data_IF_659159194734
#
_entry.id   IF_659159194734
#
_cell.length_a   1.000
_cell.length_b   1.000
_cell.length_c   1.000
_cell.angle_alpha   90.00
_cell.angle_beta   90.00
_cell.angle_gamma   90.00
#
_symmetry.space_group_name_H-M   'P 1'
#
loop_
_entity.id
_entity.type
_entity.pdbx_description
1 polymer ?
#
# COMPACT_ATOMS: atom_id res chain seq x y z
N UNK A 1 -23.87 12.53 3.34
CA UNK A 1 -23.10 11.90 1.37
C UNK A 1 -22.43 11.15 2.31
N UNK A 2 -21.86 9.98 3.02
CA UNK A 2 -20.45 10.00 4.09
C UNK A 2 -20.47 8.35 3.29
N UNK A 3 -21.58 7.66 3.29
CA UNK A 3 -20.84 6.12 3.54
C UNK A 3 -20.27 5.47 1.77
N UNK A 4 -20.62 6.30 1.09
CA UNK A 4 -19.55 5.81 -0.67
C UNK A 4 -18.13 6.46 0.03
N UNK A 5 -18.03 7.15 0.09
CA UNK A 5 -16.41 7.37 0.47
C UNK A 5 -15.60 6.24 1.84
N UNK A 6 -16.08 6.03 2.98
CA UNK A 6 -15.59 4.83 4.00
C UNK A 6 -15.71 3.52 3.33
N UNK A 7 -16.85 3.25 2.31
CA UNK A 7 -16.60 1.65 2.09
C UNK A 7 -15.50 1.77 1.08
N UNK A 8 -15.53 2.81 0.03
CA UNK A 8 -13.56 3.28 -0.90
C UNK A 8 -12.47 2.76 -0.18
N UNK A 9 -12.61 3.55 1.36
CA UNK A 9 -11.00 3.30 1.68
C UNK A 9 -10.75 2.02 2.18
N UNK A 10 -12.53 1.10 2.60
CA UNK A 10 -12.63 -0.21 3.43
C UNK A 10 -11.74 -1.24 2.36
N UNK A 11 -12.97 -1.32 0.51
CA UNK A 11 -12.59 -2.02 -0.02
C UNK A 11 -10.76 -1.81 -0.20
N UNK A 12 -10.20 -0.58 -0.28
CA UNK A 12 -8.68 -0.19 -1.04
C UNK A 12 -7.96 -0.76 -0.18
N UNK A 13 -8.25 -0.87 1.14
CA UNK A 13 -7.57 -1.46 2.45
C UNK A 13 -7.48 -2.69 2.29
N UNK A 14 -8.39 -3.61 2.16
CA UNK A 14 -8.16 -5.45 1.50
C UNK A 14 -7.38 -5.15 0.83
N UNK A 15 -8.08 -4.43 -0.71
CA UNK A 15 -7.02 -4.98 -1.94
C UNK A 15 -5.45 -4.30 -1.75
N UNK A 16 -5.10 -3.39 -0.79
CA UNK A 16 -3.74 -3.60 -0.43
C UNK A 16 -2.95 -4.95 0.52
N UNK A 17 -4.34 -5.45 1.66
CA UNK A 17 -3.79 -6.22 1.70
C UNK A 17 -3.41 -7.41 1.36
N UNK A 18 -4.04 -7.76 0.49
CA UNK A 18 -4.50 -8.65 -0.69
C UNK A 18 -2.85 -8.82 -1.55
N UNK A 19 -1.95 -7.66 -1.69
CA UNK A 19 -1.16 -7.33 -2.42
C UNK A 19 0.44 -8.28 -1.35
N UNK A 20 0.18 -8.29 -0.29
CA UNK A 20 0.96 -8.66 0.79
C UNK A 20 2.01 -8.03 1.50
N UNK A 21 2.83 -8.06 2.52
CA UNK A 21 3.81 -7.26 2.93
C UNK A 21 4.61 -7.01 2.50
N UNK A 22 5.28 -8.10 1.38
CA UNK A 22 6.90 -7.81 0.91
C UNK A 22 6.23 -6.89 0.04
N UNK A 23 5.28 -6.80 -1.05
CA UNK A 23 4.93 -6.13 -2.21
C UNK A 23 5.15 -4.54 -1.32
N UNK A 24 4.46 -4.59 -0.34
CA UNK A 24 3.93 -3.19 0.18
C UNK A 24 5.27 -2.82 0.72
N UNK A 25 6.43 -3.22 1.18
CA UNK A 25 7.09 -2.89 1.77
C UNK A 25 8.60 -2.38 1.09
N UNK A 26 8.34 -3.49 -0.37
CA UNK A 26 9.15 -3.17 -1.65
C UNK A 26 8.99 -2.15 -2.07
N UNK A 27 7.27 -1.88 -2.55
CA UNK A 27 7.24 -0.15 -3.13
C UNK A 27 7.63 0.70 -2.12
N UNK A 28 7.79 0.83 -0.93
CA UNK A 28 7.67 1.75 0.02
C UNK A 28 9.73 1.65 -0.18
N UNK A 29 10.47 0.89 -0.47
CA UNK A 29 11.71 1.47 -0.54
C UNK A 29 11.79 1.80 -1.51
N UNK A 30 11.41 0.54 -3.11
CA UNK A 30 11.83 1.37 -4.03
C UNK A 30 11.68 3.04 -4.50
N UNK A 31 10.42 3.63 -3.76
CA UNK A 31 9.95 4.77 -3.75
C UNK A 31 10.63 5.75 -2.92
N UNK A 32 11.79 5.27 -1.82
CA UNK A 32 12.35 6.10 -0.87
C UNK A 32 10.89 6.24 0.27
N UNK A 33 10.33 5.95 0.40
CA UNK A 33 8.81 6.35 1.36
C UNK A 33 9.89 6.74 2.59
N UNK A 34 9.73 7.26 3.39
CA UNK A 34 10.15 6.73 4.98
C UNK A 34 9.43 6.61 6.18
N UNK A 35 9.54 6.20 7.54
CA UNK A 35 8.51 6.00 8.14
C UNK A 35 7.52 4.18 8.62
N UNK A 36 7.88 3.83 6.96
CA UNK A 36 6.88 2.61 6.42
C UNK A 36 7.26 1.55 7.72
N UNK A 37 8.85 1.44 7.77
CA UNK A 37 9.26 0.10 8.48
C UNK A 37 8.54 0.55 10.61
N UNK A 38 8.57 1.82 10.70
CA UNK A 38 8.44 2.42 12.23
C UNK A 38 6.47 1.53 12.15
N UNK A 39 6.02 2.22 11.22
CA UNK A 39 4.46 1.93 11.85
C UNK A 39 4.23 0.49 11.40
N UNK A 40 4.93 -0.64 10.48
CA UNK A 40 5.09 -2.18 10.36
C UNK A 40 5.41 -2.54 11.29
N UNK A 41 6.29 -2.02 12.68
CA UNK A 41 6.59 -2.69 13.56
C UNK A 41 5.89 -2.50 14.68
N UNK A 42 5.02 -1.31 14.80
CA UNK A 42 3.40 -1.15 15.38
C UNK A 42 2.58 -2.05 15.44
N UNK A 43 2.43 -1.63 13.93
CA UNK A 43 0.92 -2.48 13.91
C UNK A 43 0.76 -3.14 12.49
N UNK A 44 2.04 -4.14 11.96
CA UNK A 44 2.44 -5.32 11.30
C UNK A 44 1.42 -4.53 9.89
N UNK A 45 0.60 -5.62 9.18
CA UNK A 45 0.13 -4.91 7.66
C UNK A 45 -1.13 -4.13 7.69
N UNK A 46 -1.68 -3.96 8.46
CA UNK A 46 -2.70 -2.77 9.17
C UNK A 46 -2.44 -1.14 8.94
N UNK A 47 -1.19 -1.22 10.14
CA UNK A 47 -0.27 0.09 9.69
C UNK A 47 0.34 0.20 8.79
N UNK A 48 0.70 -1.11 8.32
CA UNK A 48 1.31 -0.35 6.99
C UNK A 48 0.51 -0.11 5.67
N UNK A 49 -1.03 -0.76 5.68
CA UNK A 49 -2.36 -0.07 4.65
C UNK A 49 -2.74 1.23 5.01
N UNK A 50 -2.74 1.37 6.62
CA UNK A 50 -3.41 2.67 6.75
C UNK A 50 -2.40 3.89 6.51
N UNK A 51 -0.87 3.69 6.84
CA UNK A 51 0.03 4.68 6.18
C UNK A 51 0.23 4.88 4.84
N UNK A 52 -0.15 4.01 4.26
CA UNK A 52 -0.07 3.82 2.26
C UNK A 52 -1.57 4.93 2.27
N UNK A 53 -2.28 4.79 2.92
CA UNK A 53 -3.46 5.10 2.28
C UNK A 53 -3.74 6.94 2.83
N UNK A 54 -2.87 7.05 3.98
CA UNK A 54 -2.79 8.48 4.22
C UNK A 54 -2.09 9.35 3.34
N UNK A 55 -0.90 8.53 2.82
CA UNK A 55 -0.34 9.06 0.94
C UNK A 55 -1.31 8.99 -0.03
N UNK A 56 -2.36 8.68 -0.11
CA UNK A 56 -3.23 8.19 -1.27
C UNK A 56 -2.12 7.17 -2.32
N UNK A 57 -1.73 6.64 -1.59
CA UNK A 57 -1.26 5.18 -2.26
C UNK A 57 -2.30 4.05 -2.51
N UNK A 58 -2.74 3.43 -3.42
CA UNK A 58 -3.77 2.62 -3.89
C UNK A 58 -2.52 1.55 -4.29
N UNK A 59 -3.83 0.60 -4.02
CA UNK A 59 -3.22 -1.06 -4.86
C UNK A 59 -2.96 -0.89 -6.32
N UNK A 60 -2.98 -0.49 -7.14
CA UNK A 60 -3.30 0.00 -8.04
C UNK A 60 -1.46 0.57 -8.79
N UNK A 61 -1.33 1.80 -7.98
CA UNK A 61 -0.27 2.29 -7.92
C UNK A 61 1.23 1.48 -8.03
N UNK A 62 0.55 -0.08 -6.62
CA UNK A 62 1.83 -0.77 -6.24
C UNK A 62 1.90 -1.86 -7.57
N UNK A 63 1.05 -2.19 -7.88
CA UNK A 63 0.83 -3.06 -9.51
C UNK A 63 1.08 -2.98 -10.91
N UNK A 64 0.68 -1.50 -10.95
CA UNK A 64 1.73 -0.83 -11.81
C UNK A 64 3.23 -0.59 -12.08
N UNK A 65 3.59 -1.05 -10.81
CA UNK A 65 5.51 -0.82 -11.08
C UNK A 65 5.49 -2.18 -11.07
N UNK A 66 5.17 -3.31 -10.46
CA UNK A 66 5.42 -4.40 -10.42
C UNK A 66 5.76 -4.89 -12.46
N UNK A 67 4.47 -4.46 -12.74
CA UNK A 67 4.43 -4.79 -14.63
C UNK A 67 5.64 -4.05 -15.13
N UNK A 68 6.34 -2.62 -14.79
CA UNK A 68 7.18 -2.03 -15.24
C UNK A 68 8.63 -2.84 -14.75
N UNK A 69 9.11 -3.15 -14.15
CA UNK A 69 9.86 -4.55 -13.56
C UNK A 69 10.10 -4.94 -14.55
N UNK A 70 9.04 -5.70 -14.65
CA UNK A 70 9.06 -7.58 -15.68
C UNK A 70 9.21 -6.74 -17.49
N UNK A 71 8.91 -6.09 -17.90
CA UNK A 71 9.35 -5.73 -19.05
C UNK A 71 10.69 -5.13 -19.40
N UNK A 72 11.69 -4.64 -18.39
CA UNK A 72 12.86 -4.67 -18.31
C UNK A 72 13.97 -5.12 -17.90
N UNK A 73 13.62 -6.47 -18.01
CA UNK A 73 14.33 -8.07 -17.90
C UNK A 73 14.39 -8.44 -18.91
#
# INVERSE_FOLDING_TARGET
QSKTALFDIDREGESLKALGVRKLRDFCKNRKIKGYAAVYNQRRIDGLVEFLLQQQIYARNIEQQVKHLEILV
#
